data_IF_469356938255
#
_entry.id   IF_469356938255
#
_cell.length_a   1.000
_cell.length_b   1.000
_cell.length_c   1.000
_cell.angle_alpha   90.00
_cell.angle_beta   90.00
_cell.angle_gamma   90.00
#
_symmetry.space_group_name_H-M   'P 1'
#
loop_
_entity.id
_entity.type
_entity.pdbx_description
1 polymer ?
#
# COMPACT_ATOMS: atom_id res chain seq x y z
N UNK A 1 19.45 9.04 -17.96
CA UNK A 1 18.50 8.70 -17.72
C UNK A 1 18.11 7.59 -19.44
N UNK A 2 17.55 6.59 -18.95
CA UNK A 2 17.42 5.31 -19.94
C UNK A 2 15.76 5.52 -20.39
N UNK A 3 15.52 4.97 -21.32
CA UNK A 3 14.23 4.49 -21.53
C UNK A 3 12.98 4.43 -20.46
N UNK A 4 11.98 4.93 -19.92
CA UNK A 4 11.38 4.10 -19.07
C UNK A 4 10.74 3.44 -19.73
N UNK A 5 10.82 2.33 -19.67
CA UNK A 5 9.71 1.18 -20.21
C UNK A 5 8.58 1.62 -19.56
N UNK A 6 7.57 1.82 -20.15
CA UNK A 6 5.80 1.67 -18.68
C UNK A 6 5.37 0.62 -19.36
N UNK A 7 5.98 -0.40 -18.22
CA UNK A 7 5.39 -1.97 -18.21
C UNK A 7 3.82 -1.88 -18.56
N UNK A 8 3.06 -2.35 -19.38
CA UNK A 8 2.05 -2.54 -19.77
C UNK A 8 1.12 -3.44 -18.96
N UNK A 9 0.35 -3.04 -18.17
CA UNK A 9 -0.63 -3.94 -17.30
C UNK A 9 -1.23 -5.03 -18.12
N UNK A 10 -0.63 -6.34 -18.42
CA UNK A 10 -1.61 -7.86 -19.28
C UNK A 10 -3.38 -7.00 -18.73
N UNK A 11 -3.98 -7.84 -19.90
CA UNK A 11 -5.25 -7.91 -19.36
C UNK A 11 -6.16 -9.00 -18.44
N UNK A 12 -5.05 -9.90 -17.86
CA UNK A 12 -4.86 -11.10 -16.74
C UNK A 12 -4.93 -9.70 -15.44
N UNK A 13 -3.79 -9.60 -15.46
CA UNK A 13 -3.45 -8.35 -14.41
C UNK A 13 -4.69 -7.17 -13.81
N UNK A 14 -4.96 -6.74 -14.82
CA UNK A 14 -5.69 -5.72 -14.71
C UNK A 14 -7.47 -6.33 -14.44
N UNK A 15 -7.61 -7.69 -14.91
CA UNK A 15 -9.11 -8.06 -14.10
C UNK A 15 -8.61 -8.74 -13.18
N UNK A 16 -7.60 -9.36 -12.57
CA UNK A 16 -6.98 -9.26 -11.07
C UNK A 16 -7.43 -8.02 -10.14
N UNK A 17 -6.70 -6.78 -10.61
CA UNK A 17 -6.74 -5.44 -9.90
C UNK A 17 -8.34 -5.34 -9.75
N UNK A 18 -9.09 -5.21 -10.30
CA UNK A 18 -10.28 -5.20 -11.18
C UNK A 18 -11.24 -5.73 -9.59
N UNK A 19 -10.62 -6.88 -9.25
CA UNK A 19 -11.71 -7.73 -9.09
C UNK A 19 -10.97 -7.45 -7.21
N UNK A 20 -9.79 -6.99 -7.24
CA UNK A 20 -9.80 -6.99 -5.53
C UNK A 20 -10.38 -5.51 -4.99
N UNK A 21 -9.97 -4.34 -6.14
CA UNK A 21 -10.76 -3.09 -5.62
C UNK A 21 -12.00 -2.59 -5.96
N UNK A 22 -13.19 -4.33 -5.82
CA UNK A 22 -14.32 -4.45 -6.06
C UNK A 22 -15.36 -5.62 -5.05
N UNK A 23 -13.55 -5.71 -4.16
CA UNK A 23 -14.09 -6.48 -2.96
C UNK A 23 -14.44 -5.62 -1.96
N UNK A 24 -15.44 -6.02 -0.70
CA UNK A 24 -15.61 -4.79 -0.33
C UNK A 24 -14.86 -5.08 1.14
N UNK A 25 -14.10 -6.89 1.18
CA UNK A 25 -13.18 -6.85 2.26
C UNK A 25 -12.05 -6.60 1.92
N UNK A 26 -11.72 -5.49 0.74
CA UNK A 26 -10.48 -5.68 0.18
C UNK A 26 -9.69 -5.07 1.03
N UNK A 27 -9.68 -4.27 2.23
CA UNK A 27 -8.50 -3.85 3.44
C UNK A 27 -8.10 -5.15 4.29
N UNK A 28 -9.00 -5.97 4.48
CA UNK A 28 -8.59 -7.45 5.09
C UNK A 28 -7.77 -8.19 4.34
N UNK A 29 -8.30 -7.90 3.46
CA UNK A 29 -6.64 -8.53 1.83
C UNK A 29 -5.71 -8.01 1.95
N UNK A 30 -5.82 -6.78 1.81
CA UNK A 30 -4.31 -6.18 2.08
C UNK A 30 -3.74 -6.02 3.66
N UNK A 31 -4.47 -6.49 4.24
CA UNK A 31 -3.95 -6.62 5.53
C UNK A 31 -2.96 -8.32 5.86
N UNK A 32 -3.68 -9.07 5.11
CA UNK A 32 -3.37 -10.20 4.91
C UNK A 32 -2.10 -10.40 4.01
N UNK A 33 -2.21 -9.86 2.90
CA UNK A 33 -1.13 -9.61 2.54
C UNK A 33 0.68 -8.71 3.51
N UNK A 34 0.14 -8.11 3.39
CA UNK A 34 1.19 -7.69 5.04
C UNK A 34 1.57 -8.23 5.77
N UNK A 35 0.91 -9.03 6.24
CA UNK A 35 0.97 -10.41 7.32
C UNK A 35 2.11 -11.59 6.61
N UNK A 36 1.43 -11.65 5.53
CA UNK A 36 2.09 -12.73 4.39
C UNK A 36 4.04 -12.12 4.24
N UNK A 37 4.24 -11.20 4.06
CA UNK A 37 5.43 -10.72 3.95
C UNK A 37 6.19 -10.09 4.84
N UNK A 38 5.75 -10.60 6.09
CA UNK A 38 6.41 -10.66 7.54
C UNK A 38 6.06 -9.40 8.80
N UNK A 39 5.28 -9.32 7.81
CA UNK A 39 4.64 -7.31 8.94
C UNK A 39 3.71 -7.92 9.32
N UNK A 40 3.83 -7.80 11.09
CA UNK A 40 2.73 -8.01 11.97
C UNK A 40 2.35 -6.80 12.17
N UNK A 41 1.13 -6.58 13.27
CA UNK A 41 0.40 -5.52 13.91
C UNK A 41 0.23 -4.24 13.02
N UNK A 42 0.03 -3.47 14.04
CA UNK A 42 -0.02 -2.16 13.51
C UNK A 42 -1.16 -1.50 12.16
N UNK A 43 -2.21 -2.81 12.49
CA UNK A 43 -3.24 -2.77 10.76
C UNK A 43 -3.80 -1.21 10.39
N UNK A 44 -3.81 -0.30 11.80
CA UNK A 44 -4.60 0.89 11.55
C UNK A 44 -3.29 1.95 10.44
N UNK A 45 -2.30 1.77 10.91
CA UNK A 45 -1.34 2.32 10.45
C UNK A 45 -0.84 2.02 8.50
N UNK A 46 -0.81 0.48 8.50
CA UNK A 46 -0.72 -0.44 7.36
C UNK A 46 -1.69 0.84 6.46
N UNK A 47 -3.11 0.33 6.97
CA UNK A 47 -4.00 1.16 5.98
C UNK A 47 -4.05 2.56 5.66
N UNK A 48 -3.77 3.63 6.43
CA UNK A 48 -3.49 4.88 6.56
C UNK A 48 -2.51 5.17 5.78
N UNK A 49 -1.69 4.10 5.75
CA UNK A 49 -0.41 4.13 4.66
C UNK A 49 -0.97 4.08 3.59
N UNK A 50 -1.32 2.79 2.83
CA UNK A 50 -1.64 2.40 2.05
C UNK A 50 -2.32 3.55 1.12
N UNK A 51 -4.17 3.97 1.65
CA UNK A 51 -4.52 5.06 1.36
C UNK A 51 -3.52 6.32 0.88
N UNK A 52 -2.26 6.91 2.01
CA UNK A 52 -1.79 7.82 1.29
C UNK A 52 -1.20 7.82 0.06
N UNK A 53 -0.65 6.24 0.32
CA UNK A 53 0.06 6.06 -1.16
C UNK A 53 -0.61 5.95 -2.68
N UNK A 54 -1.77 5.35 -2.55
CA UNK A 54 -2.79 5.77 -3.46
C UNK A 54 -3.86 7.36 -3.12
N UNK A 55 -3.63 8.09 -3.00
CA UNK A 55 -3.60 9.43 -3.16
C UNK A 55 -3.16 10.40 -3.64
N UNK A 56 -1.61 9.33 -4.43
CA UNK A 56 -0.56 10.53 -5.52
C UNK A 56 -1.38 10.30 -6.94
N UNK A 57 -2.75 9.32 -6.46
CA UNK A 57 -3.23 9.75 -8.01
C UNK A 57 -4.25 10.81 -8.12
N UNK A 58 -4.88 11.24 -7.28
CA UNK A 58 -5.70 12.55 -6.76
C UNK A 58 -4.62 13.70 -7.40
N UNK A 59 -5.66 15.03 -7.27
CA UNK A 59 -5.24 16.49 -7.74
C UNK A 59 -4.28 17.25 -6.21
N UNK A 60 -5.10 16.28 -5.16
CA UNK A 60 -4.32 16.61 -3.72
C UNK A 60 -3.87 15.46 -3.49
N UNK A 61 -2.65 15.04 -2.96
CA UNK A 61 -1.78 14.11 -2.47
C UNK A 61 -2.08 14.44 -1.35
N UNK A 62 -2.36 13.26 -0.46
CA UNK A 62 -2.20 12.87 1.29
C UNK A 62 -0.77 13.22 1.72
N UNK A 63 -0.37 14.07 2.80
CA UNK A 63 1.02 13.63 3.69
C UNK A 63 0.25 13.22 5.10
N UNK A 64 1.21 12.14 4.95
CA UNK A 64 1.26 11.49 6.45
C UNK A 64 2.25 11.69 7.90
N UNK A 65 2.29 12.07 8.76
CA UNK A 65 3.47 11.46 9.82
C UNK A 65 3.30 10.65 10.75
N UNK A 66 4.06 10.09 10.89
CA UNK A 66 4.65 9.10 11.64
C UNK A 66 5.19 9.16 13.24
N UNK A 67 4.51 9.22 14.17
CA UNK A 67 5.27 10.15 15.25
C UNK A 67 5.09 8.49 16.20
N UNK A 68 6.60 8.01 16.62
CA UNK A 68 6.56 7.06 17.55
C UNK A 68 7.64 7.28 18.90
N UNK A 69 7.94 6.36 19.34
CA UNK A 69 8.99 6.03 19.87
C UNK A 69 10.49 5.34 19.89
N UNK A 70 11.43 5.76 19.39
CA UNK A 70 12.78 4.93 19.56
C UNK A 70 12.35 3.89 19.39
N UNK A 71 13.20 3.00 18.32
CA UNK A 71 12.93 1.35 18.72
C UNK A 71 11.16 0.50 18.08
N UNK A 72 9.99 0.97 17.95
CA UNK A 72 8.58 1.09 18.11
C UNK A 72 8.33 0.31 16.04
N UNK A 73 10.05 0.24 15.47
CA UNK A 73 9.79 -0.23 13.94
C UNK A 73 9.10 0.90 12.80
N UNK A 74 9.23 1.92 13.12
CA UNK A 74 8.91 3.62 12.49
C UNK A 74 9.64 3.18 10.62
N UNK A 75 10.90 2.62 10.96
CA UNK A 75 11.34 2.61 9.71
C UNK A 75 10.88 1.70 8.67
N UNK A 76 10.36 0.57 9.09
CA UNK A 76 10.19 -0.84 8.79
C UNK A 76 8.68 -0.48 8.26
N UNK A 77 7.80 0.43 9.04
CA UNK A 77 6.05 0.69 8.25
C UNK A 77 6.74 1.66 7.07
N UNK A 78 7.41 2.57 7.55
CA UNK A 78 7.83 3.35 5.97
C UNK A 78 8.29 2.77 4.49
N UNK A 79 9.27 1.45 4.99
CA UNK A 79 9.99 1.18 3.88
C UNK A 79 9.16 -0.06 3.10
N UNK A 80 7.72 -0.48 3.57
CA UNK A 80 6.92 -1.50 3.70
C UNK A 80 5.73 -0.71 2.40
N UNK A 81 5.59 0.33 2.42
CA UNK A 81 4.31 0.60 2.09
C UNK A 81 4.78 2.04 0.60
#
# INVERSE_FOLDING_TARGET
QGPETKEVMTGADKARALALLKNPAMFDEILSDFETIGYTGEEMNKLLCYIAAVSRKMEQPLSVMIQSRSAAGKSYLQDTV
#
